data_IF_130670401936
#
_entry.id   IF_130670401936
#
_cell.length_a   1.000
_cell.length_b   1.000
_cell.length_c   1.000
_cell.angle_alpha   90.00
_cell.angle_beta   90.00
_cell.angle_gamma   90.00
#
_symmetry.space_group_name_H-M   'P 1'
#
loop_
_entity.id
_entity.type
_entity.pdbx_description
1 polymer ?
#
# COMPACT_ATOMS: atom_id res chain seq x y z
N UNK A 1 17.65 4.88 20.19
CA UNK A 1 16.89 4.11 19.08
C UNK A 1 15.47 5.27 18.84
N UNK A 2 14.66 5.55 19.73
CA UNK A 2 13.89 6.58 19.63
C UNK A 2 14.14 7.80 18.63
N UNK A 3 15.56 8.42 19.17
CA UNK A 3 15.85 9.46 18.13
C UNK A 3 16.09 9.11 16.39
N UNK A 4 17.13 8.09 16.47
CA UNK A 4 17.08 7.87 15.12
C UNK A 4 15.51 7.78 14.51
N UNK A 5 14.89 7.25 15.05
CA UNK A 5 13.46 6.91 14.56
C UNK A 5 12.95 8.24 13.77
N UNK A 6 13.16 9.69 14.82
CA UNK A 6 12.40 10.60 14.57
C UNK A 6 13.45 11.62 13.80
N UNK A 7 14.19 11.21 13.42
CA UNK A 7 14.90 11.83 12.32
C UNK A 7 15.09 11.38 10.86
N UNK A 8 14.58 9.59 10.81
CA UNK A 8 13.89 9.12 9.79
C UNK A 8 12.80 9.60 9.44
N UNK A 9 11.76 9.68 10.72
CA UNK A 9 10.02 10.33 10.20
C UNK A 9 10.45 11.93 9.43
N UNK A 10 11.08 12.67 10.47
CA UNK A 10 11.47 13.76 9.39
C UNK A 10 12.76 13.87 8.26
N UNK A 11 12.97 13.33 8.02
CA UNK A 11 13.55 13.56 6.59
C UNK A 11 12.43 12.97 5.70
N UNK A 12 12.00 12.08 5.97
CA UNK A 12 10.72 11.85 5.12
C UNK A 12 9.61 12.41 4.64
N UNK A 13 9.21 13.18 5.25
CA UNK A 13 8.37 14.57 5.63
C UNK A 13 6.96 14.48 5.34
N UNK A 14 6.01 15.66 5.72
CA UNK A 14 5.04 15.06 6.19
C UNK A 14 4.17 15.05 4.85
N UNK A 15 4.25 15.15 3.51
CA UNK A 15 3.67 14.73 2.06
C UNK A 15 3.64 13.34 2.06
N UNK A 16 5.24 12.41 2.24
CA UNK A 16 5.34 10.87 1.71
C UNK A 16 4.40 10.80 3.30
N UNK A 17 4.22 11.44 4.20
CA UNK A 17 4.13 10.30 5.39
C UNK A 17 2.18 10.42 5.10
N UNK A 18 1.64 11.66 4.62
CA UNK A 18 0.38 11.42 4.42
C UNK A 18 0.17 10.27 2.95
N UNK A 19 0.71 10.55 1.90
CA UNK A 19 0.76 9.50 1.41
C UNK A 19 0.58 8.00 1.31
N UNK A 20 1.60 7.69 2.20
CA UNK A 20 1.81 6.39 2.78
C UNK A 20 0.98 5.72 3.99
N UNK A 21 0.10 6.92 4.68
CA UNK A 21 -0.96 6.49 5.42
C UNK A 21 -2.20 6.36 4.56
N UNK A 22 -2.50 7.72 3.17
CA UNK A 22 -3.89 6.89 2.10
C UNK A 22 -2.88 5.59 1.68
N UNK A 23 -1.77 5.16 1.35
CA UNK A 23 -2.22 3.74 0.65
C UNK A 23 -1.53 2.84 2.26
N UNK A 24 -1.47 2.96 3.21
CA UNK A 24 -2.15 2.52 3.69
C UNK A 24 -3.41 1.78 4.70
N UNK A 25 -4.42 2.67 4.01
CA UNK A 25 -5.43 3.15 4.17
C UNK A 25 -6.64 2.57 3.30
N UNK A 26 -5.89 2.73 1.58
CA UNK A 26 -6.11 1.77 0.40
C UNK A 26 -5.92 0.23 0.61
N UNK A 27 -4.76 -0.05 1.23
CA UNK A 27 -4.79 -1.29 0.94
C UNK A 27 -5.34 -1.99 1.82
N UNK A 28 -6.01 -1.21 3.01
CA UNK A 28 -7.02 -2.22 4.05
C UNK A 28 -8.63 -1.92 3.22
N UNK A 29 -9.20 -1.11 2.44
CA UNK A 29 -10.12 -1.23 1.55
C UNK A 29 -9.76 -2.28 0.23
N UNK A 30 -8.67 -2.71 -0.15
CA UNK A 30 -7.93 -3.53 -1.17
C UNK A 30 -8.55 -5.00 -0.23
N UNK A 31 -8.00 -5.37 0.77
CA UNK A 31 -7.71 -6.16 1.80
C UNK A 31 -10.09 -6.74 1.87
N UNK A 32 -10.17 -5.94 2.18
CA UNK A 32 -11.87 -5.67 2.15
C UNK A 32 -12.69 -6.19 1.34
N UNK A 33 -12.20 -5.20 -0.04
CA UNK A 33 -12.83 -6.09 -1.05
C UNK A 33 -12.46 -7.54 -1.70
N UNK A 34 -11.61 -7.63 -1.46
CA UNK A 34 -11.02 -9.26 -1.44
C UNK A 34 -11.91 -9.98 -0.86
N UNK A 35 -11.71 -9.60 0.37
CA UNK A 35 -12.87 -10.75 1.32
C UNK A 35 -14.04 -10.56 0.41
N UNK A 36 -14.88 -9.62 0.32
CA UNK A 36 -16.41 -9.21 -0.69
C UNK A 36 -16.51 -10.50 -1.39
N UNK A 37 -15.18 -10.55 -2.53
CA UNK A 37 -14.90 -11.05 -3.42
C UNK A 37 -14.81 -12.88 -3.55
N UNK A 38 -14.22 -12.77 -2.10
CA UNK A 38 -14.44 -14.54 -1.53
C UNK A 38 -15.40 -14.99 -1.31
N UNK A 39 -16.00 -14.11 -0.28
CA UNK A 39 -17.57 -14.56 -0.25
C UNK A 39 -18.58 -14.67 -0.85
N UNK A 40 -18.58 -13.37 -2.22
CA UNK A 40 -19.31 -13.73 -3.37
C UNK A 40 -19.09 -14.96 -3.96
N UNK A 41 -17.93 -15.42 -3.89
CA UNK A 41 -17.42 -16.50 -4.92
C UNK A 41 -18.20 -17.78 -4.17
N UNK A 42 -18.06 -17.84 -3.28
CA UNK A 42 -18.73 -19.02 -1.86
C UNK A 42 -20.49 -19.08 -2.02
N UNK A 43 -20.83 -17.89 -2.14
CA UNK A 43 -22.44 -18.02 -2.42
C UNK A 43 -22.74 -18.18 -4.12
N UNK A 44 -22.14 -17.52 -4.72
CA UNK A 44 -21.80 -18.46 -6.50
C UNK A 44 -22.15 -19.87 -6.21
N UNK A 45 -20.79 -19.77 -5.61
CA UNK A 45 -20.80 -21.60 -5.76
C UNK A 45 -21.96 -22.73 -5.33
N UNK A 46 -22.08 -21.91 -4.38
CA UNK A 46 -23.70 -22.48 -3.37
C UNK A 46 -24.77 -22.34 -3.83
N UNK A 47 -25.21 -21.07 -4.79
CA UNK A 47 -26.63 -20.75 -5.72
C UNK A 47 -26.29 -22.01 -7.19
N UNK A 48 -25.42 -22.21 -7.37
CA UNK A 48 -25.41 -23.41 -8.39
C UNK A 48 -25.15 -24.78 -7.80
N UNK A 49 -25.65 -25.09 -6.83
CA UNK A 49 -25.66 -26.51 -5.96
C UNK A 49 -24.34 -27.26 -5.75
N UNK A 50 -22.95 -26.73 -6.26
CA UNK A 50 -22.09 -27.19 -6.50
C UNK A 50 -21.34 -27.52 -5.20
N UNK A 51 -21.68 -26.27 -3.92
CA UNK A 51 -21.07 -26.55 -2.55
C UNK A 51 -21.97 -27.10 -1.84
N UNK A 52 -21.81 -28.47 -1.42
CA UNK A 52 -23.04 -28.65 0.30
C UNK A 52 -22.56 -28.48 1.14
N UNK A 53 -21.41 -28.06 1.33
CA UNK A 53 -21.43 -27.23 2.48
C UNK A 53 -22.07 -26.02 2.91
N UNK A 54 -23.14 -26.14 4.11
CA UNK A 54 -23.91 -24.56 4.51
C UNK A 54 -22.78 -23.89 4.66
N UNK A 55 -22.54 -22.88 4.09
CA UNK A 55 -21.74 -21.64 3.90
C UNK A 55 -22.22 -20.86 5.28
N UNK A 56 -21.90 -20.38 6.17
CA UNK A 56 -22.92 -19.71 7.42
C UNK A 56 -22.32 -18.26 7.12
N UNK A 57 -23.36 -17.41 5.46
CA UNK A 57 -22.82 -16.53 5.10
C UNK A 57 -24.25 -15.90 6.14
N UNK A 58 -24.02 -14.63 6.53
CA UNK A 58 -24.43 -13.53 7.21
C UNK A 58 -26.31 -13.32 6.93
N UNK A 59 -26.67 -13.82 7.39
CA UNK A 59 -28.36 -13.75 6.85
C UNK A 59 -28.71 -12.60 6.36
N UNK A 60 -28.50 -11.25 6.06
CA UNK A 60 -28.65 -9.81 5.71
C UNK A 60 -28.24 -10.17 4.22
N UNK A 61 -27.45 -10.23 4.20
CA UNK A 61 -26.56 -10.96 2.59
C UNK A 61 -27.08 -11.93 1.88
N UNK A 62 -27.97 -12.99 2.55
CA UNK A 62 -28.59 -13.80 1.61
C UNK A 62 -29.76 -13.35 0.95
N UNK A 63 -30.40 -12.15 2.08
CA UNK A 63 -31.64 -11.21 1.36
C UNK A 63 -31.80 -10.44 0.31
N UNK A 64 -30.44 -10.12 0.31
CA UNK A 64 -30.19 -8.63 -0.20
C UNK A 64 -29.93 -9.33 -2.05
N UNK A 65 -29.65 -10.35 -2.45
CA UNK A 65 -29.68 -10.65 -3.50
C UNK A 65 -30.23 -11.86 -4.33
N UNK A 66 -31.13 -11.51 -4.41
CA UNK A 66 -32.53 -12.62 -4.66
C UNK A 66 -32.25 -13.00 -6.45
N UNK A 67 -31.31 -12.62 -7.34
CA UNK A 67 -31.58 -12.87 -8.95
C UNK A 67 -30.36 -12.93 -9.32
N UNK A 68 -29.82 -13.09 -10.53
CA UNK A 68 -28.33 -13.29 -11.14
C UNK A 68 -27.67 -12.09 -11.35
N UNK A 69 -29.25 -10.61 -11.93
CA UNK A 69 -28.43 -9.98 -12.22
C UNK A 69 -27.96 -8.89 -10.96
N UNK A 70 -28.83 -9.08 -9.65
CA UNK A 70 -28.07 -8.18 -8.61
C UNK A 70 -26.60 -8.98 -8.30
N UNK A 71 -26.49 -10.06 -8.62
CA UNK A 71 -25.28 -10.72 -8.31
C UNK A 71 -23.89 -9.78 -9.03
N UNK A 72 -24.70 -10.20 -10.56
CA UNK A 72 -23.53 -9.50 -11.47
C UNK A 72 -23.13 -8.07 -11.05
N UNK A 73 -24.72 -7.18 -10.76
CA UNK A 73 -24.07 -5.71 -10.92
C UNK A 73 -23.24 -5.43 -9.50
N UNK A 74 -23.04 -6.48 -8.43
CA UNK A 74 -22.63 -6.29 -6.77
C UNK A 74 -20.94 -6.75 -7.65
N UNK A 75 -20.65 -7.59 -8.40
CA UNK A 75 -19.48 -8.23 -8.76
C UNK A 75 -18.72 -6.56 -9.46
N UNK A 76 -19.54 -6.01 -10.35
CA UNK A 76 -19.20 -4.83 -11.64
C UNK A 76 -18.90 -3.96 -9.98
N UNK A 77 -19.53 -3.65 -9.52
CA UNK A 77 -19.53 -2.63 -8.16
C UNK A 77 -18.77 -2.84 -7.07
N UNK A 78 -18.09 -3.91 -6.86
CA UNK A 78 -16.73 -4.60 -5.94
C UNK A 78 -15.22 -4.65 -7.38
N UNK A 79 -15.43 -4.58 -8.18
CA UNK A 79 -14.20 -4.83 -8.89
C UNK A 79 -14.36 -3.34 -9.55
N UNK A 80 -15.36 -2.25 -9.49
CA UNK A 80 -14.52 -0.70 -10.02
C UNK A 80 -14.41 -0.01 -8.40
N UNK A 81 -14.06 -0.91 -7.29
CA UNK A 81 -13.93 -0.28 -5.95
C UNK A 81 -12.45 -0.95 -5.79
N UNK A 82 -12.44 -2.25 -6.78
CA UNK A 82 -11.19 -2.21 -6.34
C UNK A 82 -9.77 -1.61 -7.33
N UNK A 83 -10.29 -1.37 -8.57
CA UNK A 83 -9.62 -0.59 -9.53
C UNK A 83 -9.33 0.45 -8.48
N UNK A 84 -10.58 1.28 -8.54
CA UNK A 84 -9.91 2.58 -7.25
C UNK A 84 -9.11 2.64 -6.82
N UNK A 85 -9.33 1.67 -5.81
CA UNK A 85 -8.27 1.27 -4.83
C UNK A 85 -6.71 0.74 -5.12
N UNK A 86 -6.91 -0.12 -6.04
CA UNK A 86 -5.45 -0.16 -6.97
C UNK A 86 -4.35 1.06 -7.37
N UNK A 87 -5.40 2.03 -8.33
CA UNK A 87 -4.84 3.05 -8.87
C UNK A 87 -4.41 4.19 -7.40
N UNK A 88 -4.89 3.72 -6.72
CA UNK A 88 -4.57 4.96 -5.40
C UNK A 88 -3.89 4.84 -4.62
N UNK A 89 -3.75 3.32 -4.21
CA UNK A 89 -2.41 2.79 -3.60
C UNK A 89 -1.34 3.21 -4.19
N UNK A 90 -1.17 2.69 -5.98
CA UNK A 90 -0.12 2.60 -6.44
C UNK A 90 0.12 4.15 -6.42
N UNK A 91 -0.37 5.30 -7.09
CA UNK A 91 -0.13 6.89 -6.65
C UNK A 91 0.07 7.16 -5.21
N UNK A 92 -0.35 6.68 -4.32
CA UNK A 92 0.17 7.27 -3.05
C UNK A 92 1.58 6.50 -3.04
N UNK A 93 2.03 5.59 -3.28
CA UNK A 93 3.39 5.13 -3.15
C UNK A 93 4.48 5.94 -4.19
N UNK A 94 3.99 5.88 -5.30
CA UNK A 94 4.48 6.61 -5.88
C UNK A 94 5.10 7.52 -5.22
N UNK A 95 4.21 8.74 -4.96
CA UNK A 95 4.37 10.15 -4.71
C UNK A 95 4.98 10.26 -3.28
N UNK A 96 5.08 8.99 -2.80
CA UNK A 96 5.53 8.46 -1.55
C UNK A 96 7.20 8.50 -2.32
N UNK A 97 7.62 7.70 -2.94
CA UNK A 97 9.12 7.20 -3.16
C UNK A 97 10.01 8.57 -3.86
N UNK A 98 9.04 9.10 -5.04
CA UNK A 98 9.42 10.50 -5.50
C UNK A 98 9.72 11.72 -4.32
N UNK A 99 8.88 11.71 -3.53
CA UNK A 99 8.85 12.78 -2.74
C UNK A 99 9.63 12.46 -2.01
N UNK A 100 10.01 11.61 -1.16
CA UNK A 100 11.66 11.21 -0.36
C UNK A 100 12.66 11.36 -0.71
N UNK A 101 12.81 10.58 -2.41
CA UNK A 101 14.09 10.68 -3.13
C UNK A 101 14.64 12.08 -3.24
N UNK A 102 13.78 12.60 -3.75
CA UNK A 102 13.51 14.33 -3.92
C UNK A 102 14.37 14.93 -2.62
N UNK A 103 13.87 14.40 -1.76
CA UNK A 103 13.85 15.24 -0.28
C UNK A 103 15.68 14.64 0.03
N UNK A 104 15.93 13.38 -0.07
CA UNK A 104 16.89 13.40 -0.16
C UNK A 104 18.24 13.92 -1.10
N UNK A 105 18.03 13.99 -2.18
CA UNK A 105 18.83 14.95 -3.36
C UNK A 105 18.77 16.54 -2.44
N UNK A 106 17.70 17.17 -2.01
CA UNK A 106 17.88 18.19 -1.70
C UNK A 106 18.45 18.29 -0.43
N UNK A 107 18.44 17.30 0.72
CA UNK A 107 19.50 17.53 1.58
C UNK A 107 21.01 17.48 0.97
N UNK A 108 21.47 16.45 0.34
CA UNK A 108 22.71 16.03 0.23
C UNK A 108 23.57 17.64 -0.91
N UNK A 109 22.59 17.92 -1.47
CA UNK A 109 22.77 19.63 -2.41
C UNK A 109 22.97 20.54 -1.04
N UNK A 110 22.07 20.35 -0.29
CA UNK A 110 22.31 21.47 1.16
C UNK A 110 23.87 20.88 1.98
N UNK A 111 24.06 20.44 1.99
CA UNK A 111 25.62 18.93 2.80
C UNK A 111 26.26 19.88 2.04
N UNK A 112 26.22 19.99 0.77
CA UNK A 112 27.85 20.19 -0.17
C UNK A 112 27.88 21.65 -0.55
N UNK A 113 26.69 22.75 -0.45
CA UNK A 113 26.54 24.19 -0.80
C UNK A 113 27.09 24.86 0.84
N UNK A 114 26.71 24.21 1.67
CA UNK A 114 26.55 24.80 3.41
C UNK A 114 28.21 24.20 4.26
N UNK A 115 28.73 23.36 4.06
CA UNK A 115 29.88 22.72 4.38
C UNK A 115 31.33 22.80 3.55
N UNK A 116 31.48 24.47 3.19
CA UNK A 116 32.55 24.74 2.34
C UNK A 116 34.06 24.40 2.95
N UNK A 117 33.72 24.03 4.54
CA UNK A 117 35.44 24.05 5.30
C UNK A 117 35.37 22.32 5.23
N UNK A 118 34.16 21.57 4.31
CA UNK A 118 34.70 19.75 4.51
C UNK A 118 36.19 19.51 3.64
N UNK A 119 36.85 18.90 3.84
CA UNK A 119 37.41 17.96 2.79
C UNK A 119 37.19 17.74 1.21
N UNK A 120 37.75 17.96 0.83
CA UNK A 120 37.10 17.96 -1.41
C UNK A 120 36.49 16.07 -1.13
N UNK A 121 35.34 16.71 -1.38
CA UNK A 121 34.57 15.28 -1.63
C UNK A 121 34.83 15.01 -3.21
N UNK A 122 35.42 13.66 -3.12
CA UNK A 122 35.23 13.51 -5.15
C UNK A 122 33.97 13.36 -5.89
N UNK A 123 33.42 14.44 -6.96
CA UNK A 123 32.59 14.33 -7.40
C UNK A 123 31.73 12.71 -7.73
N UNK A 124 32.66 11.67 -7.94
CA UNK A 124 32.60 9.91 -8.14
C UNK A 124 31.68 9.65 -7.00
N UNK A 125 32.18 10.32 -5.44
CA UNK A 125 31.49 9.27 -4.65
C UNK A 125 29.74 9.96 -4.01
N UNK A 126 29.81 11.42 -4.64
CA UNK A 126 28.59 12.26 -4.52
C UNK A 126 28.00 11.59 -5.24
N UNK A 127 27.93 11.07 -6.86
CA UNK A 127 27.30 10.46 -8.02
C UNK A 127 26.69 9.26 -7.20
N UNK A 128 27.78 8.76 -6.89
CA UNK A 128 27.31 7.31 -6.92
C UNK A 128 26.47 7.34 -4.92
N UNK A 129 26.75 7.95 -4.36
CA UNK A 129 25.67 8.33 -3.32
C UNK A 129 24.40 9.22 -3.48
N UNK A 130 23.91 9.57 -4.86
CA UNK A 130 22.81 9.69 -5.27
C UNK A 130 22.35 9.06 -6.21
N UNK A 131 23.35 8.48 -7.02
CA UNK A 131 22.50 7.47 -8.21
C UNK A 131 21.98 6.34 -7.72
N UNK A 132 22.96 5.77 -5.76
CA UNK A 132 22.79 4.38 -6.06
C UNK A 132 22.19 4.29 -4.31
N UNK A 133 22.63 5.04 -3.40
CA UNK A 133 22.32 5.09 -2.09
C UNK A 133 21.13 5.86 -2.21
N UNK A 134 20.42 6.36 -2.28
CA UNK A 134 19.15 7.37 -2.01
C UNK A 134 18.52 6.58 -2.67
N UNK A 135 18.62 5.54 -4.02
CA UNK A 135 17.48 5.23 -4.93
C UNK A 135 17.15 3.89 -4.01
N UNK A 136 18.27 2.97 -3.44
CA UNK A 136 18.24 2.09 -2.44
C UNK A 136 17.38 2.35 -1.41
N UNK A 137 17.93 3.62 -0.57
CA UNK A 137 16.87 3.74 0.27
C UNK A 137 15.77 3.85 0.07
N UNK A 138 15.02 4.55 -1.13
CA UNK A 138 13.83 4.78 -1.57
C UNK A 138 12.99 4.33 -1.85
N UNK A 139 13.95 2.92 -2.14
CA UNK A 139 13.23 1.22 -2.57
C UNK A 139 13.20 0.77 -1.39
N UNK A 140 13.99 0.81 -0.27
CA UNK A 140 13.36 0.51 0.82
C UNK A 140 12.13 0.90 1.58
N UNK A 141 12.50 2.15 1.55
CA UNK A 141 11.05 3.11 2.07
C UNK A 141 9.26 2.49 1.52
N UNK A 142 9.74 2.56 0.13
CA UNK A 142 9.09 1.97 -0.88
C UNK A 142 8.51 0.15 -0.41
N UNK A 143 9.25 -0.87 -0.33
CA UNK A 143 9.33 -1.89 -0.01
C UNK A 143 8.71 -2.33 1.19
N UNK A 144 9.00 -1.20 2.30
CA UNK A 144 8.79 -1.42 3.84
C UNK A 144 7.43 -1.01 4.00
N UNK A 145 7.17 0.23 3.22
CA UNK A 145 5.15 0.32 3.38
C UNK A 145 4.39 -0.70 2.70
N UNK A 146 4.92 -1.21 1.53
CA UNK A 146 4.63 -2.47 1.03
C UNK A 146 4.61 -3.61 1.26
N UNK A 147 5.52 -3.92 2.57
CA UNK A 147 5.21 -5.29 3.58
C UNK A 147 4.57 -4.91 5.01
N UNK A 148 4.20 -3.66 5.11
CA UNK A 148 3.43 -3.51 6.47
C UNK A 148 2.02 -3.61 5.56
N UNK A 149 1.63 -3.12 4.47
CA UNK A 149 0.14 -2.92 3.85
C UNK A 149 -0.56 -4.76 3.89
N UNK A 150 0.56 -5.60 2.87
CA UNK A 150 0.24 -6.96 2.89
C UNK A 150 0.49 -7.58 3.69
N UNK A 151 1.27 -7.77 4.66
CA UNK A 151 1.15 -8.24 6.29
C UNK A 151 -0.19 -8.07 6.84
N UNK A 152 -0.42 -6.41 7.18
CA UNK A 152 -2.04 -6.41 7.35
C UNK A 152 -2.99 -7.19 7.28
N UNK A 153 -3.05 -6.95 5.74
CA UNK A 153 -3.73 -7.63 4.18
C UNK A 153 -3.84 -9.20 4.85
N UNK A 154 -2.54 -9.55 4.88
CA UNK A 154 -2.52 -11.51 5.06
C UNK A 154 -3.22 -11.59 6.54
N UNK A 155 -2.69 -10.74 7.79
CA UNK A 155 -3.05 -11.46 8.79
C UNK A 155 -4.54 -10.72 9.16
N UNK A 156 -5.28 -10.08 8.39
CA UNK A 156 -6.97 -9.88 8.02
C UNK A 156 -7.61 -10.74 7.14
N UNK A 157 -6.75 -11.36 6.40
CA UNK A 157 -6.93 -12.85 5.60
C UNK A 157 -7.40 -14.09 6.65
N UNK A 158 -5.68 -13.55 7.13
CA UNK A 158 -6.01 -15.26 8.04
C UNK A 158 -6.98 -15.35 9.10
N UNK A 159 -7.34 -14.14 9.46
CA UNK A 159 -8.30 -13.87 10.46
C UNK A 159 -9.87 -14.34 10.31
N UNK A 160 -10.07 -14.17 8.60
CA UNK A 160 -11.22 -14.66 8.60
C UNK A 160 -11.43 -16.24 7.95
N UNK A 161 -9.93 -16.87 7.70
CA UNK A 161 -9.72 -18.38 7.20
C UNK A 161 -9.56 -19.44 8.54
N UNK A 162 -9.19 -18.34 9.58
CA UNK A 162 -8.98 -19.63 11.18
C UNK A 162 -10.06 -18.95 12.08
#
# INVERSE_FOLDING_TARGET
MRQRLRYAIAIIGPKALASLVLASGGAFVLAAVELGIAMFLQLFLQSLGLLTASVQAPVWLVTLLPTSVHVAAALVAIGLVRAVSQVMVGQATTIAHETTTQRLRLVAVYELLLHPQRPYVPMSRLTLQLGEHFAKAGYFAYGFAGLVGQSAQAAVLAFVLF
#
